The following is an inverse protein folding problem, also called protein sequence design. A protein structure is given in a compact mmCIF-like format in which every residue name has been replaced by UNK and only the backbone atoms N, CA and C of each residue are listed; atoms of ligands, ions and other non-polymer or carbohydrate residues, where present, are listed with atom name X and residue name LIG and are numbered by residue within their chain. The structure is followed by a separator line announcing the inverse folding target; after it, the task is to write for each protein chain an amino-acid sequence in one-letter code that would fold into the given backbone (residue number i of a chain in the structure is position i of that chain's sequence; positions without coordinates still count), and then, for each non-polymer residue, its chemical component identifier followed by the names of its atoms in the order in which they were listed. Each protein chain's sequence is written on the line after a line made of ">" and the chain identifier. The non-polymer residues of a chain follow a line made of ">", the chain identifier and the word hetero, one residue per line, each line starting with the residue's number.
data_IF_925937962646
#
_entry.id   IF_925937962646
#
_cell.length_a   1.000
_cell.length_b   1.000
_cell.length_c   1.000
_cell.angle_alpha   90.00
_cell.angle_beta   90.00
_cell.angle_gamma   90.00
#
_symmetry.space_group_name_H-M   'P 1'
#
loop_
_entity.id
_entity.type
_entity.pdbx_description
1 polymer ?
#
# COMPACT_ATOMS: atom_id res chain seq x y z
N UNK A 1 29.70 5.66 5.77
CA UNK A 1 28.26 4.79 5.28
C UNK A 1 27.51 5.27 4.46
N UNK A 2 27.27 6.22 3.72
CA UNK A 2 26.60 5.90 2.77
C UNK A 2 27.37 5.72 1.53
N UNK A 3 28.12 5.87 1.32
CA UNK A 3 29.17 5.45 0.05
C UNK A 3 29.30 3.97 -0.07
N UNK A 4 29.17 3.20 1.27
CA UNK A 4 29.46 1.98 1.37
C UNK A 4 28.32 1.34 0.73
N UNK A 5 26.70 2.01 1.30
CA UNK A 5 25.61 1.64 0.52
C UNK A 5 25.64 0.99 -0.51
N UNK A 6 25.66 2.74 -0.99
CA UNK A 6 25.85 2.78 -2.46
C UNK A 6 26.32 1.65 -3.29
N UNK A 7 27.75 0.90 -3.02
CA UNK A 7 28.82 0.11 -3.40
C UNK A 7 27.82 -1.07 -3.41
N UNK A 8 27.93 -1.35 -2.21
CA UNK A 8 26.61 -2.85 -1.86
C UNK A 8 25.41 -2.61 -2.61
N UNK A 9 24.67 -1.94 -2.80
CA UNK A 9 23.67 -2.20 -3.39
C UNK A 9 23.75 -2.14 -5.18
N UNK A 10 24.86 -1.15 -5.72
CA UNK A 10 25.13 -1.66 -6.43
C UNK A 10 25.69 -3.27 -7.28
N UNK A 11 26.27 -3.84 -6.16
CA UNK A 11 26.69 -4.62 -6.47
C UNK A 11 26.41 -6.09 -5.99
N UNK A 12 24.83 -5.65 -5.23
CA UNK A 12 23.85 -6.82 -5.24
C UNK A 12 22.75 -6.56 -6.80
N UNK A 13 22.93 -5.97 -7.02
CA UNK A 13 22.19 -5.56 -8.34
C UNK A 13 22.80 -5.95 -9.87
N UNK A 14 24.10 -6.45 -9.48
CA UNK A 14 25.06 -7.01 -10.09
C UNK A 14 25.81 -5.91 -11.37
N UNK A 15 25.61 -4.68 -11.23
CA UNK A 15 25.81 -3.64 -11.82
C UNK A 15 27.22 -3.40 -11.92
N UNK A 16 28.02 -2.79 -12.68
CA UNK A 16 29.29 -2.32 -12.95
C UNK A 16 29.01 -0.81 -13.23
N UNK A 17 29.86 0.00 -12.06
CA UNK A 17 29.71 1.42 -12.62
C UNK A 17 29.49 2.17 -13.48
N UNK A 18 30.41 1.35 -14.71
CA UNK A 18 29.40 2.27 -16.18
C UNK A 18 28.06 1.88 -16.71
N UNK A 19 27.61 0.79 -16.16
CA UNK A 19 26.04 0.75 -16.25
C UNK A 19 25.33 1.48 -15.63
N UNK A 20 25.43 1.35 -14.04
CA UNK A 20 25.08 2.33 -13.63
C UNK A 20 24.86 3.58 -13.64
N UNK A 21 25.77 4.17 -14.55
CA UNK A 21 25.91 5.72 -14.48
C UNK A 21 25.17 5.75 -16.37
N UNK A 22 25.52 4.58 -16.83
CA UNK A 22 24.35 4.65 -18.32
C UNK A 22 22.83 4.71 -17.59
N UNK A 23 22.56 3.83 -17.12
CA UNK A 23 21.06 3.61 -16.29
C UNK A 23 20.59 5.47 -16.15
N UNK A 24 21.49 5.54 -14.89
CA UNK A 24 21.21 7.01 -14.58
C UNK A 24 21.39 8.10 -15.12
N UNK A 25 21.82 7.90 -16.52
CA UNK A 25 22.22 9.29 -17.33
C UNK A 25 23.20 9.98 -16.90
N UNK A 26 24.37 9.71 -16.36
CA UNK A 26 25.37 10.61 -15.54
C UNK A 26 26.45 10.36 -15.86
N UNK A 27 27.37 11.09 -15.85
CA UNK A 27 29.03 10.29 -16.39
C UNK A 27 29.73 9.38 -15.11
N UNK A 28 30.24 8.49 -15.65
CA UNK A 28 30.45 7.54 -14.70
C UNK A 28 31.75 8.04 -13.76
N UNK A 29 32.69 9.34 -13.70
CA UNK A 29 32.97 9.45 -12.76
C UNK A 29 32.25 10.18 -11.70
N UNK A 30 31.04 10.55 -11.52
CA UNK A 30 30.36 11.02 -10.77
C UNK A 30 29.87 9.80 -10.17
N UNK A 31 29.67 8.66 -10.69
CA UNK A 31 29.61 7.23 -9.83
C UNK A 31 30.65 6.85 -9.24
N UNK A 32 32.12 7.14 -9.44
CA UNK A 32 33.03 6.75 -8.73
C UNK A 32 32.78 7.74 -7.70
N UNK A 33 32.80 9.30 -7.69
CA UNK A 33 33.50 9.91 -7.13
C UNK A 33 31.63 10.02 -5.68
N UNK A 34 30.86 9.52 -5.81
CA UNK A 34 29.67 8.62 -5.11
C UNK A 34 30.18 7.67 -4.07
N UNK A 35 30.64 6.72 -4.18
CA UNK A 35 30.89 5.37 -3.89
C UNK A 35 32.96 5.59 -3.50
N UNK A 36 33.22 6.73 -3.25
CA UNK A 36 34.42 6.77 -2.93
C UNK A 36 34.04 8.24 -1.32
N UNK A 37 32.81 8.42 -1.38
CA UNK A 37 32.13 8.78 -0.50
C UNK A 37 32.68 10.83 -0.45
N UNK A 38 32.92 10.97 -1.59
CA UNK A 38 33.03 12.50 -2.06
C UNK A 38 31.68 13.45 -2.08
N UNK A 39 31.95 14.89 -2.26
CA UNK A 39 30.70 15.19 -2.39
C UNK A 39 29.88 15.60 -3.68
N UNK A 40 28.65 15.13 -3.50
CA UNK A 40 27.52 14.50 -4.90
C UNK A 40 26.55 15.94 -4.45
N UNK A 41 25.45 15.93 -5.59
CA UNK A 41 24.18 16.87 -5.25
C UNK A 41 23.67 15.78 -4.94
N UNK A 42 22.42 16.37 -4.51
CA UNK A 42 21.17 15.18 -4.36
C UNK A 42 20.36 14.63 -5.23
N UNK A 43 20.96 15.35 -6.38
CA UNK A 43 19.88 14.90 -8.05
C UNK A 43 21.08 14.10 -8.63
N UNK A 44 22.22 13.96 -8.48
CA UNK A 44 22.97 13.03 -8.57
C UNK A 44 22.87 11.72 -7.59
N UNK A 45 22.26 11.79 -6.41
CA UNK A 45 22.03 10.98 -5.22
C UNK A 45 21.02 10.03 -6.04
N UNK A 46 19.73 10.67 -6.06
CA UNK A 46 18.66 10.39 -6.65
C UNK A 46 18.36 10.10 -7.57
N UNK A 47 19.03 10.07 -8.94
CA UNK A 47 19.57 9.64 -10.02
C UNK A 47 20.18 8.14 -10.05
N UNK A 48 21.30 8.29 -9.12
CA UNK A 48 21.74 7.00 -8.06
C UNK A 48 20.67 6.03 -8.06
N UNK A 49 20.21 6.23 -7.22
CA UNK A 49 19.27 5.69 -6.05
C UNK A 49 18.27 5.52 -6.66
N UNK A 50 17.83 5.59 -7.38
CA UNK A 50 16.34 4.83 -8.90
C UNK A 50 16.80 4.17 -9.40
N UNK A 51 18.08 3.35 -9.97
CA UNK A 51 17.97 2.41 -9.84
C UNK A 51 18.99 1.09 -9.19
N UNK A 52 18.93 1.26 -8.23
CA UNK A 52 19.30 0.32 -7.24
C UNK A 52 18.40 0.14 -6.22
N UNK A 53 18.28 -1.30 -5.74
CA UNK A 53 17.44 -2.04 -4.78
C UNK A 53 17.63 -1.45 -3.28
N UNK A 54 17.42 -0.18 -2.76
CA UNK A 54 17.95 0.65 -1.51
C UNK A 54 16.47 1.20 -1.80
N UNK A 55 15.88 0.82 -0.44
CA UNK A 55 14.63 0.98 0.38
C UNK A 55 15.12 2.48 1.13
N UNK A 56 16.01 2.15 1.76
CA UNK A 56 16.57 3.32 2.80
C UNK A 56 18.04 3.71 2.71
N UNK A 57 18.34 4.67 2.83
CA UNK A 57 19.48 5.42 2.53
C UNK A 57 19.88 6.00 3.63
N UNK A 58 21.21 6.33 4.68
CA UNK A 58 21.38 6.49 5.96
C UNK A 58 22.17 7.48 5.47
N UNK A 59 21.23 9.15 5.21
CA UNK A 59 22.42 10.34 4.77
C UNK A 59 22.86 10.37 5.52
N UNK A 60 22.64 10.86 7.10
CA UNK A 60 23.33 11.12 8.46
C UNK A 60 22.65 9.84 9.38
N UNK A 61 22.88 10.19 10.64
CA UNK A 61 22.57 8.92 11.78
C UNK A 61 21.56 9.57 11.89
N UNK A 62 20.33 10.50 11.79
CA UNK A 62 19.36 11.20 12.09
C UNK A 62 18.48 11.36 11.14
N UNK A 63 18.97 10.70 9.30
CA UNK A 63 17.84 11.17 8.26
C UNK A 63 17.72 10.45 7.62
N UNK A 64 16.51 9.36 7.83
CA UNK A 64 15.89 8.61 6.63
C UNK A 64 15.46 9.34 5.69
N UNK A 65 16.16 9.45 4.57
CA UNK A 65 15.30 9.62 3.12
C UNK A 65 14.67 8.47 2.65
N UNK A 66 13.31 8.83 2.76
CA UNK A 66 12.79 7.77 2.15
C UNK A 66 12.59 8.01 0.54
N UNK A 67 13.49 7.81 -0.26
CA UNK A 67 12.92 7.75 -2.10
C UNK A 67 12.06 7.96 -2.74
N UNK A 68 10.92 9.32 -2.45
CA UNK A 68 9.54 9.26 -3.11
C UNK A 68 9.78 9.05 -4.56
N UNK A 69 10.85 8.05 -5.61
CA UNK A 69 10.52 8.00 -6.87
C UNK A 69 9.65 8.24 -8.07
N UNK A 70 8.55 7.87 -7.48
CA UNK A 70 7.15 7.67 -8.45
C UNK A 70 6.82 9.29 -9.21
N UNK A 71 6.84 9.71 -10.62
CA UNK A 71 6.34 10.46 -11.18
C UNK A 71 4.92 10.89 -10.16
N UNK A 72 4.66 12.43 -10.54
CA UNK A 72 3.39 13.29 -9.69
C UNK A 72 2.30 12.45 -10.12
N UNK A 73 2.19 12.08 -11.59
CA UNK A 73 0.72 11.11 -11.48
C UNK A 73 0.57 9.95 -11.12
N UNK A 74 1.47 8.83 -11.15
CA UNK A 74 1.93 8.07 -9.99
C UNK A 74 1.19 7.89 -8.69
N UNK A 75 2.10 9.20 -8.20
CA UNK A 75 1.73 9.77 -6.82
C UNK A 75 -0.06 9.68 -6.60
N UNK A 76 -0.76 10.05 -7.70
CA UNK A 76 -2.16 11.20 -7.86
C UNK A 76 -3.07 9.88 -7.89
N UNK A 77 -2.90 8.79 -8.79
CA UNK A 77 -3.20 7.16 -8.84
C UNK A 77 -2.88 6.49 -7.53
N UNK A 78 -1.47 6.38 -6.69
CA UNK A 78 -1.72 5.84 -5.79
C UNK A 78 -2.17 6.00 -4.21
N UNK A 79 -2.19 7.75 -3.94
CA UNK A 79 -3.14 8.12 -3.28
C UNK A 79 -4.88 8.36 -3.53
N UNK A 80 -5.48 7.92 -5.15
CA UNK A 80 -6.80 7.63 -5.43
C UNK A 80 -6.87 6.16 -4.95
N UNK A 81 -6.10 5.44 -4.95
CA UNK A 81 -5.80 3.85 -4.59
C UNK A 81 -6.00 3.59 -3.20
N UNK A 82 -5.35 4.40 -2.72
CA UNK A 82 -5.23 4.18 -0.88
C UNK A 82 -7.04 5.30 -0.56
N UNK A 83 -6.66 6.18 -0.96
CA UNK A 83 -8.35 6.12 -0.66
C UNK A 83 -9.14 5.38 -0.78
N UNK A 84 -9.35 5.09 -1.90
CA UNK A 84 -10.34 3.43 -2.19
C UNK A 84 -10.26 2.44 -1.55
N UNK A 85 -9.11 2.18 -0.62
CA UNK A 85 -8.74 1.08 0.05
C UNK A 85 -9.39 1.19 1.17
N UNK A 86 -9.59 2.47 2.12
CA UNK A 86 -9.63 3.06 2.77
C UNK A 86 -11.20 3.15 2.89
N UNK A 87 -11.68 3.66 1.79
CA UNK A 87 -13.37 3.84 1.69
C UNK A 87 -13.83 2.40 2.05
N UNK A 88 -13.13 1.34 0.97
CA UNK A 88 -13.50 0.00 1.13
C UNK A 88 -13.64 -0.86 2.74
N UNK A 89 -12.76 -0.59 3.46
CA UNK A 89 -12.41 -0.89 4.45
C UNK A 89 -13.46 -0.47 5.50
N UNK A 90 -13.59 1.15 5.31
CA UNK A 90 -15.02 1.83 6.04
C UNK A 90 -16.35 0.73 5.66
N UNK A 91 -16.66 0.71 4.37
CA UNK A 91 -18.04 0.31 4.53
C UNK A 91 -17.62 -1.46 4.62
N UNK A 92 -16.94 -2.25 4.75
CA UNK A 92 -17.00 -3.45 5.11
C UNK A 92 -17.35 -3.61 6.41
N UNK A 93 -16.78 -2.30 7.39
CA UNK A 93 -16.75 -2.37 9.10
C UNK A 93 -18.24 -2.15 9.28
N UNK A 94 -18.83 -1.00 8.58
CA UNK A 94 -20.25 -1.26 8.56
C UNK A 94 -21.20 -2.06 8.10
N UNK A 95 -20.96 -2.91 6.66
CA UNK A 95 -21.82 -4.00 7.08
C UNK A 95 -21.32 -5.01 7.87
N UNK A 96 -20.78 -5.26 8.55
CA UNK A 96 -20.70 -5.81 10.16
C UNK A 96 -21.36 -5.35 10.52
N UNK A 97 -21.29 -4.15 11.21
CA UNK A 97 -22.34 -3.51 11.85
C UNK A 97 -23.80 -3.40 11.84
N UNK A 98 -24.13 -3.56 10.64
CA UNK A 98 -25.61 -3.97 10.13
C UNK A 98 -26.02 -5.34 10.25
N UNK A 99 -25.13 -6.16 10.06
CA UNK A 99 -25.64 -7.16 10.22
C UNK A 99 -25.82 -7.78 11.93
N UNK A 100 -24.78 -7.44 12.65
CA UNK A 100 -24.89 -7.57 14.38
C UNK A 100 -26.11 -6.85 14.92
N UNK A 101 -26.20 -5.45 14.54
CA UNK A 101 -27.82 -4.77 14.61
C UNK A 101 -28.47 -5.15 14.31
N UNK A 102 -28.60 -6.31 13.27
CA UNK A 102 -29.77 -7.00 12.63
C UNK A 102 -29.94 -8.17 13.48
N UNK A 103 -29.09 -9.15 13.63
CA UNK A 103 -28.81 -10.03 14.73
C UNK A 103 -29.44 -10.25 15.90
N UNK A 104 -29.03 -8.65 16.52
CA UNK A 104 -29.30 -8.14 17.93
C UNK A 104 -30.60 -7.46 17.97
N UNK A 105 -31.13 -7.24 16.60
CA UNK A 105 -32.78 -6.71 16.48
C UNK A 105 -33.78 -8.20 16.36
N UNK A 106 -33.29 -9.30 15.68
CA UNK A 106 -34.01 -10.54 15.41
C UNK A 106 -33.88 -11.14 16.56
N UNK A 107 -33.06 -11.64 17.63
CA UNK A 107 -32.76 -11.47 18.74
C UNK A 107 -34.18 -11.02 20.01
N UNK A 108 -34.29 -9.34 19.86
CA UNK A 108 -34.60 -8.64 20.37
C UNK A 108 -36.69 -9.28 20.20
N UNK A 109 -36.66 -9.10 18.59
CA UNK A 109 -37.88 -10.16 18.69
C UNK A 109 -38.28 -11.23 18.80
N UNK A 110 -37.49 -12.07 18.64
CA UNK A 110 -37.70 -13.30 19.20
C UNK A 110 -38.09 -13.56 20.61
N UNK A 111 -37.74 -12.42 21.52
CA UNK A 111 -38.35 -12.32 22.68
C UNK A 111 -40.02 -11.33 23.58
N UNK A 112 -40.13 -10.52 21.88
CA UNK A 112 -41.12 -10.21 21.94
C UNK A 112 -42.57 -11.11 22.30
N UNK A 113 -43.54 -10.41 22.42
CA UNK A 113 -45.46 -11.17 22.12
C UNK A 113 -45.96 -11.23 21.20
N UNK A 114 -46.90 -12.13 21.35
CA UNK A 114 -47.91 -12.17 19.99
C UNK A 114 -48.22 -11.22 19.33
N UNK A 115 -49.20 -10.57 20.37
CA UNK A 115 -49.31 -9.07 19.99
C UNK A 115 -48.76 -7.74 19.32
N UNK A 116 -47.75 -7.96 20.02
CA UNK A 116 -46.54 -6.57 19.15
C UNK A 116 -46.15 -7.07 17.93
N UNK A 117 -46.04 -8.60 17.80
CA UNK A 117 -45.91 -9.08 16.37
C UNK A 117 -46.76 -8.39 15.42
N UNK A 118 -48.05 -8.34 15.87
CA UNK A 118 -48.98 -8.08 14.25
C UNK A 118 -49.07 -6.72 13.50
N UNK A 119 -48.79 -5.90 14.14
CA UNK A 119 -48.59 -4.22 14.07
C UNK A 119 -47.13 -3.92 12.74
N UNK A 120 -46.73 -4.87 12.83
CA UNK A 120 -44.82 -4.49 11.82
C UNK A 120 -45.47 -5.28 10.54
N UNK A 121 -46.06 -5.03 9.57
CA UNK A 121 -46.14 -5.74 8.46
C UNK A 121 -44.78 -5.31 7.10
N UNK A 122 -44.73 -6.23 6.39
CA UNK A 122 -43.74 -6.35 5.20
C UNK A 122 -42.67 -6.62 5.04
N UNK A 123 -42.07 -7.35 5.24
CA UNK A 123 -40.42 -7.88 5.19
C UNK A 123 -40.21 -7.81 4.09
N UNK A 124 -39.21 -6.34 3.93
CA UNK A 124 -37.96 -6.69 2.09
C UNK A 124 -37.22 -7.25 3.55
N UNK A 125 -36.64 -8.53 3.20
CA UNK A 125 -35.43 -9.39 4.04
C UNK A 125 -34.23 -8.53 4.19
N UNK A 126 -33.90 -7.74 5.20
CA UNK A 126 -32.80 -6.87 5.11
C UNK A 126 -31.54 -7.47 4.83
N UNK A 127 -31.61 -8.63 5.72
CA UNK A 127 -30.46 -10.00 6.01
C UNK A 127 -29.75 -10.22 4.63
N UNK A 128 -30.93 -10.71 3.81
CA UNK A 128 -30.57 -11.46 2.34
C UNK A 128 -29.64 -9.99 1.76
N UNK A 129 -29.96 -8.80 1.80
CA UNK A 129 -29.36 -8.05 1.26
C UNK A 129 -27.80 -7.95 1.72
N UNK A 130 -27.59 -7.49 3.02
CA UNK A 130 -26.78 -7.66 3.70
C UNK A 130 -25.58 -8.86 3.57
N UNK A 131 -26.31 -9.81 3.90
CA UNK A 131 -25.40 -11.11 3.14
C UNK A 131 -24.73 -10.91 1.96
N UNK A 132 -25.84 -10.44 1.06
CA UNK A 132 -24.97 -10.50 -0.28
C UNK A 132 -24.20 -9.45 -0.42
N UNK A 133 -24.40 -8.40 0.32
CA UNK A 133 -23.30 -7.10 -0.58
C UNK A 133 -22.20 -7.70 0.56
N UNK A 134 -22.14 -8.11 1.64
CA UNK A 134 -21.09 -8.98 2.74
C UNK A 134 -20.24 -9.67 1.85
N UNK A 135 -20.84 -10.81 1.14
CA UNK A 135 -20.22 -11.80 0.42
C UNK A 135 -19.27 -11.01 -0.81
N UNK A 136 -19.85 -10.40 -1.59
CA UNK A 136 -19.23 -9.09 -2.34
C UNK A 136 -18.08 -8.63 -2.20
N UNK A 137 -17.85 -7.91 -0.79
CA UNK A 137 -16.71 -7.43 -0.06
C UNK A 137 -15.77 -7.98 0.35
N UNK A 138 -16.22 -9.92 0.61
CA UNK A 138 -15.51 -10.29 1.24
C UNK A 138 -14.34 -11.06 -0.38
N UNK A 139 -15.31 -11.41 -1.22
CA UNK A 139 -14.38 -11.41 -3.12
C UNK A 139 -13.61 -10.62 -2.86
N UNK A 140 -13.93 -9.42 -2.55
CA UNK A 140 -12.81 -8.39 -3.29
C UNK A 140 -11.69 -8.27 -3.00
N UNK A 141 -12.04 -8.47 -1.01
CA UNK A 141 -11.01 -8.48 -0.18
C UNK A 141 -9.98 -9.69 -0.46
N UNK A 142 -10.31 -10.52 -0.96
CA UNK A 142 -9.63 -12.06 -0.63
C UNK A 142 -9.04 -12.26 -2.42
N UNK A 143 -9.68 -11.14 -3.45
CA UNK A 143 -8.94 -11.03 -4.62
C UNK A 143 -7.41 -10.15 -4.48
N UNK A 144 -7.94 -8.78 -3.27
CA UNK A 144 -6.87 -8.04 -3.20
C UNK A 144 -5.92 -8.49 -2.00
N UNK A 145 -6.14 -9.40 -1.46
CA UNK A 145 -5.08 -9.97 -0.44
C UNK A 145 -3.89 -10.85 -1.77
N UNK A 146 -4.74 -11.86 -2.56
CA UNK A 146 -4.30 -12.76 -3.90
C UNK A 146 -3.33 -11.99 -5.20
N UNK A 147 -3.14 -10.64 -4.60
CA UNK A 147 -2.47 -9.51 -5.95
C UNK A 147 -1.03 -9.51 -5.52
N UNK A 148 -0.21 -10.48 -6.78
CA UNK A 148 1.28 -10.68 -6.62
C UNK A 148 1.94 -9.23 -6.24
N UNK A 149 1.43 -8.12 -6.65
CA UNK A 149 1.86 -6.98 -6.83
C UNK A 149 1.96 -6.40 -5.19
N UNK A 150 1.68 -7.19 -4.19
CA UNK A 150 2.06 -7.04 -2.34
C UNK A 150 3.33 -7.47 -2.30
N UNK A 151 3.49 -8.74 -3.01
CA UNK A 151 4.70 -9.73 -2.34
C UNK A 151 6.15 -9.07 -2.95
N UNK A 152 5.91 -8.14 -3.77
CA UNK A 152 6.99 -8.06 -4.59
C UNK A 152 7.82 -6.42 -3.16
N UNK A 153 7.07 -5.75 -2.69
CA UNK A 153 7.35 -5.13 -2.33
C UNK A 153 8.14 -5.20 -0.64
N UNK A 154 7.64 -6.44 -0.14
CA UNK A 154 8.10 -6.94 0.95
C UNK A 154 9.89 -7.83 0.82
N UNK A 155 10.37 -7.54 -0.10
CA UNK A 155 11.69 -8.02 -0.43
C UNK A 155 12.49 -7.05 -1.13
#
# INVERSE_FOLDING_TARGET
>A
MLHHQLRSAREAAKMSQAELAARAGIPRNQVVRAEKGQNITLDTLRKLVAHLPVTELTLLDTVKLSTDILPVHDKVYLGALDTFLQVFEAMKRALIHAQDTLAAYESARKRETPEESAQRGGEVHPRLILQSMMRAVNEVDERLKRNPLREAATH
#
